data_IF_851965380215
#
_entry.id   IF_851965380215
#
_cell.length_a   1.000
_cell.length_b   1.000
_cell.length_c   1.000
_cell.angle_alpha   90.00
_cell.angle_beta   90.00
_cell.angle_gamma   90.00
#
_symmetry.space_group_name_H-M   'P 1'
#
loop_
_entity.id
_entity.type
_entity.pdbx_description
1 polymer ?
#
# COMPACT_ATOMS: atom_id res chain seq x y z
N UNK A 1 -5.39 -36.21 -2.52
CA UNK A 1 -5.69 -35.80 -1.10
C UNK A 1 -4.63 -34.49 -1.23
N UNK A 2 -5.41 -33.25 -1.41
CA UNK A 2 -4.19 -31.99 -1.05
C UNK A 2 -4.33 -31.28 -0.12
N UNK A 3 -3.14 -31.12 0.47
CA UNK A 3 -3.28 -30.28 2.43
C UNK A 3 -3.49 -29.02 2.16
N UNK A 4 -3.46 -28.39 1.48
CA UNK A 4 -2.95 -27.07 1.59
C UNK A 4 -3.87 -26.46 2.79
N UNK A 5 -5.21 -26.57 2.96
CA UNK A 5 -6.27 -26.36 4.02
C UNK A 5 -6.03 -26.00 5.43
N UNK A 6 -4.86 -26.84 6.28
CA UNK A 6 -4.35 -27.08 7.22
C UNK A 6 -3.07 -26.30 7.32
N UNK A 7 -2.54 -25.64 6.52
CA UNK A 7 -1.23 -24.71 6.96
C UNK A 7 -2.00 -23.72 7.36
N UNK A 8 -1.31 -22.83 8.33
CA UNK A 8 -1.95 -21.34 8.47
C UNK A 8 -1.83 -20.73 7.74
N UNK A 9 -2.46 -19.51 7.30
CA UNK A 9 -2.91 -18.73 6.23
C UNK A 9 -1.18 -18.21 5.61
N UNK A 10 -0.39 -17.71 6.58
CA UNK A 10 0.94 -17.63 6.60
C UNK A 10 1.83 -18.33 5.08
N UNK A 11 1.59 -19.50 5.54
CA UNK A 11 2.70 -20.32 4.77
C UNK A 11 2.15 -20.51 3.32
N UNK A 12 1.26 -20.08 2.87
CA UNK A 12 1.13 -20.01 1.57
C UNK A 12 1.86 -18.73 0.40
N UNK A 13 1.85 -17.58 1.91
CA UNK A 13 2.35 -16.33 1.57
C UNK A 13 4.35 -16.44 1.50
N UNK A 14 4.72 -17.51 2.48
CA UNK A 14 5.63 -17.57 2.59
C UNK A 14 6.34 -18.46 1.00
N UNK A 15 5.60 -19.75 0.84
CA UNK A 15 5.58 -20.44 -0.59
C UNK A 15 5.79 -19.62 -1.49
N UNK A 16 5.17 -18.77 -2.08
CA UNK A 16 5.27 -17.57 -2.72
C UNK A 16 6.43 -16.62 -2.78
N UNK A 17 6.70 -16.04 -1.66
CA UNK A 17 7.96 -15.13 -1.45
C UNK A 17 9.24 -15.89 -1.74
N UNK A 18 9.27 -17.19 -1.32
CA UNK A 18 10.16 -18.14 -1.72
C UNK A 18 10.25 -18.62 -2.95
N UNK A 19 9.12 -18.61 -3.64
CA UNK A 19 9.15 -19.48 -5.57
C UNK A 19 9.37 -18.01 -6.07
N UNK A 20 9.05 -16.76 -5.81
CA UNK A 20 9.82 -15.65 -6.27
C UNK A 20 10.72 -14.54 -6.18
N UNK A 21 11.44 -15.81 -5.16
CA UNK A 21 12.83 -14.96 -4.58
C UNK A 21 13.16 -13.49 -4.00
N UNK A 22 11.77 -13.10 -3.52
CA UNK A 22 11.54 -11.97 -2.71
C UNK A 22 11.21 -12.23 -0.75
N UNK A 23 11.45 -10.91 -0.47
CA UNK A 23 10.80 -10.90 1.55
C UNK A 23 9.42 -11.11 0.94
N UNK A 24 8.39 -11.37 1.38
CA UNK A 24 7.11 -11.29 1.80
C UNK A 24 6.25 -10.65 1.00
N UNK A 25 6.66 -9.32 1.57
CA UNK A 25 6.30 -7.73 1.35
C UNK A 25 6.65 -7.42 -0.16
N UNK A 26 7.86 -7.60 -0.73
CA UNK A 26 7.80 -7.83 -2.12
C UNK A 26 7.28 -8.78 -3.04
N UNK A 27 7.29 -9.84 -2.55
CA UNK A 27 6.67 -10.58 -3.28
C UNK A 27 5.17 -10.62 -3.46
N UNK A 28 4.41 -9.86 -2.50
CA UNK A 28 3.29 -9.49 -2.45
C UNK A 28 3.11 -8.25 -3.43
N UNK A 29 4.00 -7.16 -3.61
CA UNK A 29 4.02 -6.37 -4.32
C UNK A 29 3.85 -6.61 -6.06
N UNK A 30 5.12 -7.75 -6.18
CA UNK A 30 5.15 -8.18 -7.39
C UNK A 30 4.29 -9.46 -7.69
N UNK A 31 3.33 -10.00 -6.54
CA UNK A 31 2.06 -10.49 -7.44
C UNK A 31 0.81 -9.77 -7.73
N UNK A 32 0.79 -8.48 -6.83
CA UNK A 32 -0.16 -7.47 -7.24
C UNK A 32 0.17 -6.75 -8.40
N UNK A 33 1.58 -6.63 -8.71
CA UNK A 33 1.55 -5.65 -10.19
C UNK A 33 1.48 -6.63 -10.86
N UNK A 34 2.01 -8.00 -11.00
CA UNK A 34 1.51 -9.08 -12.17
C UNK A 34 0.23 -9.41 -12.72
N UNK A 35 -0.41 -9.61 -11.10
CA UNK A 35 -1.89 -10.09 -11.52
C UNK A 35 -2.85 -8.65 -12.33
N UNK A 36 -2.85 -7.26 -11.60
CA UNK A 36 -3.04 -6.41 -12.40
C UNK A 36 -2.78 -5.21 -12.72
N UNK A 37 -1.88 -4.42 -13.54
CA UNK A 37 -1.08 -3.54 -13.76
C UNK A 37 -1.64 -2.33 -13.43
N UNK A 38 -2.77 -2.04 -13.82
CA UNK A 38 -4.07 -0.96 -13.73
C UNK A 38 -4.09 -0.89 -12.33
N UNK A 39 -4.42 -1.83 -11.68
CA UNK A 39 -5.37 -1.85 -10.10
C UNK A 39 -4.05 -1.11 -8.98
N UNK A 40 -2.73 -2.07 -9.35
CA UNK A 40 -1.21 -1.88 -8.85
C UNK A 40 -0.95 -0.03 -8.94
N UNK A 41 -1.06 0.56 -10.44
CA UNK A 41 -1.00 1.90 -10.20
C UNK A 41 -1.96 2.88 -9.43
N UNK A 42 -3.35 2.49 -8.98
CA UNK A 42 -4.02 3.37 -8.49
C UNK A 42 -3.62 2.96 -6.69
N UNK A 43 -3.13 1.96 -6.21
CA UNK A 43 -2.25 1.76 -4.92
C UNK A 43 -1.23 2.40 -4.77
N UNK A 44 -0.15 2.32 -5.98
CA UNK A 44 0.72 3.34 -6.38
C UNK A 44 0.51 4.46 -5.93
N UNK A 45 0.03 5.23 -6.67
CA UNK A 45 0.05 6.87 -6.70
C UNK A 45 -1.08 6.58 -5.38
N UNK A 46 -2.07 6.49 -4.50
CA UNK A 46 -2.44 6.71 -3.31
C UNK A 46 -1.29 6.38 -2.35
N UNK A 47 -0.57 5.27 -2.63
CA UNK A 47 0.44 5.40 -1.58
C UNK A 47 1.48 6.67 -1.45
N UNK A 48 1.79 7.29 -3.04
CA UNK A 48 2.56 8.31 -3.08
C UNK A 48 2.01 9.63 -2.43
N UNK A 49 0.30 9.68 -2.65
CA UNK A 49 -0.35 10.65 -2.24
C UNK A 49 -0.10 10.97 -0.40
N UNK A 50 -0.49 9.57 0.13
CA UNK A 50 -0.23 9.60 1.52
C UNK A 50 1.40 9.77 1.61
N UNK A 51 2.33 9.39 1.51
CA UNK A 51 3.88 10.10 1.29
C UNK A 51 3.71 11.53 1.12
N UNK A 52 3.42 12.03 0.90
CA UNK A 52 3.52 13.46 0.20
C UNK A 52 2.56 14.27 0.93
N UNK A 53 1.83 13.65 1.67
CA UNK A 53 1.08 14.58 2.61
C UNK A 53 1.23 14.02 4.03
N UNK A 54 2.14 13.06 5.18
CA UNK A 54 2.48 11.99 5.79
C UNK A 54 2.68 13.10 7.24
N UNK A 55 2.82 14.23 6.97
CA UNK A 55 2.79 14.79 8.12
C UNK A 55 1.38 15.85 8.04
N UNK A 56 0.58 16.38 7.18
CA UNK A 56 -0.81 16.60 7.58
C UNK A 56 -1.14 15.36 8.07
N UNK A 57 -1.74 14.43 7.45
CA UNK A 57 -2.61 12.74 7.52
C UNK A 57 -2.16 12.24 9.29
N UNK A 58 -0.89 13.16 9.70
CA UNK A 58 -0.50 12.29 10.53
C UNK A 58 -0.93 13.34 11.86
N UNK A 59 -0.95 14.47 11.98
CA UNK A 59 -1.40 15.54 12.58
C UNK A 59 -2.75 15.63 12.56
N UNK A 60 -3.63 15.33 11.25
CA UNK A 60 -5.16 15.13 11.60
C UNK A 60 -5.71 13.72 12.08
N UNK A 61 -4.85 12.92 11.76
CA UNK A 61 -5.33 11.70 12.93
C UNK A 61 -5.18 11.54 13.93
N UNK A 62 -4.18 12.42 14.47
CA UNK A 62 -3.95 12.89 15.87
C UNK A 62 -5.15 13.19 16.63
N UNK A 63 -5.23 14.76 15.76
CA UNK A 63 -6.53 15.53 16.31
C UNK A 63 -7.34 14.76 15.94
N UNK A 64 -7.93 13.59 15.03
CA UNK A 64 -9.04 12.95 15.43
C UNK A 64 -9.66 11.90 16.25
N UNK A 65 -8.32 11.29 17.04
CA UNK A 65 -7.77 10.78 18.02
C UNK A 65 -8.06 11.38 19.47
N UNK A 66 -7.80 12.99 19.33
CA UNK A 66 -8.06 13.47 20.49
C UNK A 66 -9.69 14.44 20.99
N UNK A 67 -10.23 14.28 19.43
CA UNK A 67 -11.48 14.81 19.45
C UNK A 67 -12.50 14.39 19.39
N UNK A 68 -11.93 12.79 19.34
CA UNK A 68 -12.65 11.20 19.19
C UNK A 68 -14.46 11.26 18.18
N UNK A 69 -14.29 12.80 17.45
CA UNK A 69 -14.26 12.78 16.32
C UNK A 69 -14.14 12.90 15.07
N UNK A 70 -14.74 12.39 14.07
CA UNK A 70 -14.28 12.61 12.26
C UNK A 70 -13.28 14.08 11.92
N UNK A 71 -12.17 14.29 11.56
CA UNK A 71 -11.78 15.58 11.20
C UNK A 71 -11.78 15.65 9.60
N UNK A 72 -11.63 16.85 8.84
CA UNK A 72 -11.97 17.31 7.65
C UNK A 72 -10.31 17.76 8.03
N UNK A 73 -9.57 17.10 6.87
CA UNK A 73 -8.01 18.01 6.74
C UNK A 73 -7.58 18.04 5.10
N UNK A 74 -7.02 19.02 4.84
CA UNK A 74 -6.65 19.40 3.74
C UNK A 74 -5.63 18.66 2.94
N UNK A 75 -5.38 17.81 2.11
CA UNK A 75 -4.30 17.38 1.51
C UNK A 75 -3.91 18.46 0.37
N UNK A 76 -2.43 18.27 -0.39
CA UNK A 76 -2.08 18.83 -1.20
C UNK A 76 -1.95 17.91 -2.07
N UNK A 77 -2.42 18.15 -3.42
CA UNK A 77 -2.25 17.55 -4.43
C UNK A 77 -1.19 18.00 -5.37
N UNK A 78 0.05 17.53 -6.05
CA UNK A 78 1.29 17.70 -6.71
C UNK A 78 0.81 17.92 -7.85
N UNK A 79 1.18 19.28 -8.39
CA UNK A 79 1.19 19.02 -10.01
C UNK A 79 2.21 18.35 -10.68
N UNK A 80 1.68 18.15 -11.84
CA UNK A 80 2.78 17.23 -12.31
C UNK A 80 3.90 18.29 -12.54
N UNK A 81 5.12 17.20 -12.64
CA UNK A 81 6.41 18.11 -13.05
C UNK A 81 6.45 18.54 -14.07
N UNK A 82 6.40 19.72 -14.36
CA UNK A 82 6.53 19.98 -15.99
C UNK A 82 7.82 19.64 -17.36
N UNK A 83 7.35 19.00 -18.36
CA UNK A 83 8.34 18.44 -18.66
C UNK A 83 9.69 19.25 -18.58
N UNK A 84 11.22 19.23 -18.32
CA UNK A 84 11.93 19.35 -18.78
C UNK A 84 12.10 19.94 -20.21
N UNK A 85 12.54 21.22 -20.16
CA UNK A 85 12.37 22.23 -21.93
C UNK A 85 13.74 21.76 -22.12
#
# INVERSE_FOLDING_TARGET
>A
MLLPRFLPFSADTHVAATVIGQDRWNAGVTMMRVADPRSWRGVADSSQLVRDNAEAIGQCAEAARTAGSDQQCTITVKAPAAPAQ
#
